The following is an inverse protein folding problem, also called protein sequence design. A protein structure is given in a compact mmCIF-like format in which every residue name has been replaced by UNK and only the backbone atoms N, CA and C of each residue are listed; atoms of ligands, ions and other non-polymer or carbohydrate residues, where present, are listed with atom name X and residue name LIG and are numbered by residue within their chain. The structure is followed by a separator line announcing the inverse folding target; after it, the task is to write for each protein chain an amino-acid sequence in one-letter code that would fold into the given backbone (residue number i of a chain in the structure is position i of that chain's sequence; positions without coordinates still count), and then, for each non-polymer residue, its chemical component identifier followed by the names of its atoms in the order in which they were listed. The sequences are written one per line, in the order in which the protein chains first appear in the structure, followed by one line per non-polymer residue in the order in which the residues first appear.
data_IF_457629043504
#
_entry.id   IF_457629043504
#
_cell.length_a   1.000
_cell.length_b   1.000
_cell.length_c   1.000
_cell.angle_alpha   90.00
_cell.angle_beta   90.00
_cell.angle_gamma   90.00
#
_symmetry.space_group_name_H-M   'P 1'
#
loop_
_entity.id
_entity.type
_entity.pdbx_description
1 polymer ?
#
# COMPACT_ATOMS: atom_id res chain seq x y z
N UNK A 1 -5.86 -27.13 0.08
CA UNK A 1 -5.10 -28.41 -0.11
C UNK A 1 -4.20 -28.72 1.48
N UNK A 2 -4.92 -29.31 2.40
CA UNK A 2 -4.72 -29.76 3.69
C UNK A 2 -2.95 -30.20 3.40
N UNK A 3 -1.65 -30.01 4.33
CA UNK A 3 -0.52 -30.82 4.15
C UNK A 3 -0.95 -31.92 5.16
N UNK A 4 -0.62 -33.15 4.39
CA UNK A 4 -0.76 -34.13 5.53
C UNK A 4 0.58 -33.90 6.63
N UNK A 5 0.48 -34.11 7.72
CA UNK A 5 1.25 -34.55 9.26
C UNK A 5 1.87 -35.73 9.15
N UNK A 6 2.59 -36.25 8.70
CA UNK A 6 2.75 -37.79 8.93
C UNK A 6 3.69 -38.15 10.05
N UNK A 7 3.68 -36.84 10.81
CA UNK A 7 4.62 -37.10 12.39
C UNK A 7 3.71 -36.79 13.40
N UNK A 8 2.71 -36.39 13.17
CA UNK A 8 1.97 -35.68 14.23
C UNK A 8 2.06 -34.62 15.08
N UNK A 9 3.25 -34.56 15.28
CA UNK A 9 3.83 -33.34 16.01
C UNK A 9 3.24 -31.76 15.85
N UNK A 10 3.10 -31.53 16.16
CA UNK A 10 2.33 -29.88 16.70
C UNK A 10 3.25 -28.87 16.19
N UNK A 11 3.44 -28.90 14.89
CA UNK A 11 4.11 -27.65 14.23
C UNK A 11 3.53 -26.60 14.12
N UNK A 12 2.54 -26.14 14.87
CA UNK A 12 1.44 -25.23 14.56
C UNK A 12 0.88 -25.01 13.01
N UNK A 13 0.93 -26.36 12.67
CA UNK A 13 -0.14 -25.93 11.06
C UNK A 13 -1.05 -26.64 11.07
N UNK A 14 -1.43 -26.93 12.18
CA UNK A 14 -2.88 -27.44 12.04
C UNK A 14 -3.99 -25.94 11.79
N UNK A 15 -3.66 -25.35 11.06
CA UNK A 15 -4.58 -24.06 10.26
C UNK A 15 -4.89 -24.45 8.59
N UNK A 16 -5.22 -24.08 8.24
CA UNK A 16 -5.35 -24.04 6.64
C UNK A 16 -4.58 -23.39 6.02
N UNK A 17 -3.77 -23.56 5.03
CA UNK A 17 -2.87 -23.17 4.04
C UNK A 17 -3.13 -22.40 3.28
N UNK A 18 -3.16 -21.17 2.95
CA UNK A 18 -3.63 -20.33 1.91
C UNK A 18 -2.96 -19.50 1.12
N UNK A 19 -2.70 -19.85 -0.19
CA UNK A 19 -2.20 -19.45 -1.20
C UNK A 19 -2.30 -17.42 -1.57
N UNK A 20 -1.21 -16.89 -1.06
CA UNK A 20 -1.27 -15.68 -0.99
C UNK A 20 -0.07 -14.89 -1.84
N UNK A 21 -0.56 -13.87 -2.83
CA UNK A 21 0.35 -12.90 -3.06
C UNK A 21 2.02 -12.36 -2.64
N UNK A 22 2.92 -12.14 -2.87
CA UNK A 22 3.78 -11.95 -2.28
C UNK A 22 3.98 -10.50 -2.08
N UNK A 23 4.63 -9.86 -0.63
CA UNK A 23 3.97 -8.50 0.26
C UNK A 23 4.79 -7.55 -1.14
N UNK A 24 5.46 -7.78 -2.22
CA UNK A 24 6.12 -6.56 -3.12
C UNK A 24 4.83 -7.11 -4.23
N UNK A 25 4.53 -7.76 -4.34
CA UNK A 25 3.42 -7.75 -5.49
C UNK A 25 1.97 -7.06 -4.78
N UNK A 26 1.32 -7.28 -3.55
CA UNK A 26 0.72 -6.67 -2.56
C UNK A 26 1.21 -5.25 -2.57
N UNK A 27 2.23 -4.58 -2.29
CA UNK A 27 2.86 -3.58 -2.12
C UNK A 27 2.03 -3.02 -4.19
N UNK A 28 2.48 -3.57 -4.92
CA UNK A 28 2.37 -2.45 -6.16
C UNK A 28 0.63 -2.67 -6.66
N UNK A 29 0.24 -3.99 -5.86
CA UNK A 29 -1.42 -3.41 -6.27
C UNK A 29 -2.07 -2.31 -5.73
N UNK A 30 -1.56 -2.29 -4.15
CA UNK A 30 -1.89 -1.00 -3.70
C UNK A 30 -1.51 0.13 -3.96
N UNK A 31 -0.57 0.37 -4.91
CA UNK A 31 0.03 1.71 -5.46
C UNK A 31 -0.93 1.80 -7.01
N UNK A 32 -1.32 1.03 -7.40
CA UNK A 32 -2.24 0.70 -8.56
C UNK A 32 -3.56 1.48 -7.87
N UNK A 33 -3.78 0.49 -7.25
CA UNK A 33 -5.54 0.76 -6.14
C UNK A 33 -5.14 2.21 -5.51
N UNK A 34 -4.27 2.61 -5.53
CA UNK A 34 -4.41 4.54 -5.11
C UNK A 34 -4.43 5.42 -6.16
N UNK A 35 -4.17 5.14 -7.35
CA UNK A 35 -3.83 5.31 -8.78
C UNK A 35 -5.45 5.57 -9.29
N UNK A 36 -6.20 4.33 -9.09
CA UNK A 36 -7.21 4.42 -10.36
C UNK A 36 -8.68 4.15 -9.70
N UNK A 37 -8.56 3.86 -8.28
CA UNK A 37 -10.07 3.98 -7.03
C UNK A 37 -10.54 5.24 -7.71
N UNK A 38 -12.40 4.99 -7.92
CA UNK A 38 -12.84 5.93 -8.52
C UNK A 38 -13.39 7.01 -6.92
N UNK A 39 -13.33 7.73 -7.06
CA UNK A 39 -14.54 8.69 -5.83
C UNK A 39 -13.46 9.64 -5.23
N UNK A 40 -12.70 8.69 -4.46
CA UNK A 40 -12.63 8.51 -2.89
C UNK A 40 -10.80 8.25 -2.93
N UNK A 41 -10.34 8.70 -2.01
CA UNK A 41 -8.91 7.87 -1.21
C UNK A 41 -9.29 7.40 -0.17
N UNK A 42 -8.80 5.81 -0.40
CA UNK A 42 -8.93 5.37 1.33
C UNK A 42 -7.54 4.96 1.97
N UNK A 43 -8.15 5.82 2.98
CA UNK A 43 -6.88 6.21 4.03
C UNK A 43 -6.27 4.59 4.29
N UNK A 44 -6.95 3.63 4.52
CA UNK A 44 -6.53 1.89 4.68
C UNK A 44 -5.34 1.77 3.50
N UNK A 45 -5.75 2.02 2.26
CA UNK A 45 -4.58 1.48 1.73
C UNK A 45 -3.08 2.40 1.54
N UNK A 46 -3.40 3.90 1.74
CA UNK A 46 -2.35 4.58 2.27
C UNK A 46 -1.57 4.00 3.76
N UNK A 47 -2.45 3.94 4.39
CA UNK A 47 -1.99 2.60 5.98
C UNK A 47 -1.22 1.23 5.41
N UNK A 48 -1.54 0.93 5.03
CA UNK A 48 -0.92 -0.26 3.79
C UNK A 48 0.32 -0.21 3.47
N UNK A 49 0.18 0.75 2.70
CA UNK A 49 1.28 1.45 1.66
C UNK A 49 2.79 1.55 2.74
N UNK A 50 2.45 2.36 3.86
CA UNK A 50 3.60 3.40 4.70
C UNK A 50 4.17 2.00 5.76
N UNK A 51 2.97 0.67 5.98
CA UNK A 51 3.01 -0.31 6.66
C UNK A 51 4.27 -1.03 5.96
N UNK A 52 4.31 -1.31 4.75
CA UNK A 52 5.08 -1.92 3.98
C UNK A 52 6.15 -1.30 3.58
N UNK A 53 6.40 -0.58 3.41
CA UNK A 53 7.58 0.54 3.31
C UNK A 53 8.44 0.38 4.88
N UNK A 54 7.83 0.55 5.66
CA UNK A 54 8.02 0.75 7.24
C UNK A 54 9.05 -0.70 7.71
N UNK A 55 8.55 -1.86 6.75
CA UNK A 55 9.06 -3.19 6.60
C UNK A 55 10.29 -2.91 5.89
N UNK A 56 11.38 -2.30 5.10
CA UNK A 56 11.74 -2.14 3.91
C UNK A 56 11.18 -2.83 2.71
N UNK A 57 10.29 -3.31 2.56
CA UNK A 57 9.54 -4.08 1.34
C UNK A 57 9.62 -3.35 -0.19
N UNK A 58 10.39 -3.38 -0.87
CA UNK A 58 10.54 -2.90 -2.27
C UNK A 58 9.30 -2.86 -3.35
N UNK A 59 8.71 -2.16 -3.40
CA UNK A 59 7.29 -3.38 -4.67
C UNK A 59 7.73 -3.44 -5.74
N UNK A 60 7.43 -4.60 -6.20
CA UNK A 60 7.86 -5.32 -7.72
C UNK A 60 7.16 -4.13 -8.79
N UNK A 61 7.54 -2.99 -9.10
CA UNK A 61 7.65 -2.16 -10.08
C UNK A 61 7.40 -2.94 -11.47
N UNK A 62 7.98 -3.20 -11.89
CA UNK A 62 8.07 -4.36 -13.15
C UNK A 62 6.87 -5.05 -13.49
N UNK A 63 5.87 -5.20 -11.99
CA UNK A 63 4.27 -6.29 -12.80
C UNK A 63 3.55 -4.67 -12.76
N UNK A 64 3.73 -3.71 -12.42
CA UNK A 64 2.60 -2.46 -12.66
C UNK A 64 2.24 -2.31 -14.14
N UNK A 65 2.98 -2.50 -15.38
CA UNK A 65 2.71 -2.27 -16.62
C UNK A 65 2.00 -3.24 -16.98
N UNK A 66 2.27 -4.26 -16.40
CA UNK A 66 1.20 -6.10 -16.41
C UNK A 66 -0.27 -6.04 -15.87
N UNK A 67 0.14 -6.00 -14.83
CA UNK A 67 -1.11 -5.44 -14.10
C UNK A 67 -2.34 -4.60 -14.43
N UNK A 68 -1.91 -3.13 -15.10
CA UNK A 68 -2.49 -2.71 -15.76
C UNK A 68 -2.88 -2.85 -16.91
N UNK A 69 -2.63 -3.64 -18.11
CA UNK A 69 -2.43 -4.67 -18.94
C UNK A 69 -4.17 -4.99 -18.57
N UNK A 70 -3.91 -6.29 -17.65
CA UNK A 70 -4.98 -6.87 -17.23
C UNK A 70 -5.83 -6.19 -17.36
N UNK A 71 -6.02 -5.01 -16.45
CA UNK A 71 -7.02 -4.24 -16.10
C UNK A 71 -7.56 -3.09 -17.35
N UNK A 72 -6.96 -3.49 -18.11
CA UNK A 72 -7.56 -2.66 -19.13
C UNK A 72 -7.23 -1.05 -18.68
N UNK A 73 -5.68 -0.60 -18.34
CA UNK A 73 -5.86 1.07 -17.88
C UNK A 73 -4.26 0.73 -18.85
N UNK A 74 -4.52 2.53 -19.29
CA UNK A 74 -3.31 2.99 -19.61
C UNK A 74 -2.28 3.39 -18.69
N UNK A 75 -1.36 3.01 -19.00
CA UNK A 75 0.04 3.60 -17.94
C UNK A 75 0.18 5.13 -18.00
N UNK A 76 0.24 5.61 -19.29
CA UNK A 76 -0.05 6.98 -19.46
C UNK A 76 -0.99 8.25 -18.35
N UNK A 77 -2.29 7.28 -17.83
CA UNK A 77 -3.31 7.68 -17.30
C UNK A 77 -3.33 7.32 -15.66
N UNK A 78 -2.38 5.85 -15.47
CA UNK A 78 -1.28 5.78 -14.22
C UNK A 78 -0.78 7.20 -13.83
N UNK A 79 -0.02 7.65 -14.24
CA UNK A 79 1.23 8.61 -14.08
C UNK A 79 0.43 10.17 -13.75
N UNK A 80 -0.18 10.19 -14.61
CA UNK A 80 -1.62 11.71 -14.24
C UNK A 80 -2.05 11.42 -12.81
N UNK A 81 -3.09 10.28 -12.92
CA UNK A 81 -3.97 10.60 -12.20
C UNK A 81 -3.25 10.12 -10.97
N UNK A 82 -2.04 9.25 -10.42
CA UNK A 82 -1.26 9.44 -9.20
C UNK A 82 -0.67 10.78 -8.46
N UNK A 83 -0.15 11.21 -10.01
CA UNK A 83 -0.13 12.97 -9.52
C UNK A 83 -1.10 13.86 -9.28
N UNK A 84 -2.21 13.99 -9.89
CA UNK A 84 -3.17 14.32 -9.24
C UNK A 84 -3.59 13.60 -7.88
N UNK A 85 -3.45 12.57 -8.01
CA UNK A 85 -4.29 12.58 -5.90
C UNK A 85 -2.85 12.51 -4.89
N UNK A 86 -1.66 13.17 -5.70
CA UNK A 86 -0.79 13.23 -4.76
C UNK A 86 -0.48 14.48 -4.58
N UNK A 87 -1.34 15.41 -5.62
CA UNK A 87 -1.65 17.13 -5.23
C UNK A 87 -2.75 17.29 -4.54
N UNK A 88 -3.66 16.26 -4.28
CA UNK A 88 -4.79 16.41 -3.07
C UNK A 88 -4.57 16.14 -2.08
N UNK A 89 -3.64 14.92 -1.50
CA UNK A 89 -3.02 14.75 -0.43
C UNK A 89 -2.33 15.54 0.11
N UNK A 90 -1.63 16.74 -0.56
CA UNK A 90 -0.99 17.73 0.14
C UNK A 90 -1.73 18.61 0.22
N UNK A 91 -2.82 19.30 -0.52
CA UNK A 91 -3.48 20.22 -0.66
C UNK A 91 -4.99 20.48 0.95
N UNK A 92 -5.53 19.27 0.74
CA UNK A 92 -5.98 19.22 1.98
C UNK A 92 -5.76 18.47 3.19
N UNK A 93 -6.45 19.84 4.29
CA UNK A 93 -5.85 19.73 5.46
C UNK A 93 -6.94 18.99 6.60
N UNK A 94 -7.87 18.51 5.82
CA UNK A 94 -9.12 17.26 6.39
C UNK A 94 -8.50 16.05 6.66
N UNK A 95 -7.85 15.76 5.62
CA UNK A 95 -7.36 14.67 5.36
C UNK A 95 -6.93 13.89 7.35
N UNK A 96 -5.88 14.37 7.32
CA UNK A 96 -5.66 14.07 8.82
C UNK A 96 -6.68 13.43 9.81
N UNK A 97 -7.81 14.23 9.34
CA UNK A 97 -9.32 13.98 10.40
C UNK A 97 -9.44 12.39 9.88
N UNK A 98 -9.57 12.67 8.70
CA UNK A 98 -10.65 11.78 8.17
C UNK A 98 -9.53 10.38 7.68
N UNK A 99 -8.73 10.34 7.70
CA UNK A 99 -7.59 9.35 8.18
C UNK A 99 -7.41 8.29 9.17
N UNK A 100 -7.33 9.56 10.43
CA UNK A 100 -7.67 8.86 11.79
C UNK A 100 -9.46 8.05 11.85
N UNK A 101 -10.23 8.66 12.04
CA UNK A 101 -11.55 8.61 12.09
C UNK A 101 -11.44 7.01 11.32
N UNK A 102 -10.71 6.53 9.81
CA UNK A 102 -11.26 5.61 8.85
C UNK A 102 -9.99 4.31 10.26
N UNK A 103 -8.72 5.12 10.30
CA UNK A 103 -7.99 3.81 10.95
C UNK A 103 -8.41 3.65 12.21
N UNK A 104 -9.26 4.58 12.76
CA UNK A 104 -9.40 3.84 14.64
C UNK A 104 -10.50 2.71 14.14
N UNK A 105 -11.14 2.56 12.88
CA UNK A 105 -12.01 1.40 13.15
C UNK A 105 -11.19 0.28 12.32
N UNK A 106 -9.73 0.44 12.30
CA UNK A 106 -9.23 -1.13 12.00
C UNK A 106 -7.77 -1.29 12.94
N UNK A 107 -7.53 -0.09 13.48
CA UNK A 107 -6.24 -0.49 14.27
C UNK A 107 -6.53 -0.36 15.66
N UNK A 108 -6.06 -0.83 16.58
CA UNK A 108 -5.66 -1.22 17.69
C UNK A 108 -5.31 0.21 18.69
N UNK A 109 -6.34 1.04 19.84
CA UNK A 109 -5.96 2.27 20.66
C UNK A 109 -4.69 1.98 20.83
N UNK A 110 -3.92 1.52 21.02
CA UNK A 110 -2.49 1.71 21.29
C UNK A 110 -1.48 1.86 20.10
N UNK A 111 -1.82 1.37 18.87
CA UNK A 111 -1.79 1.67 17.44
C UNK A 111 -1.59 3.22 16.88
N UNK A 112 -3.23 3.15 17.55
CA UNK A 112 -3.26 4.76 16.89
C UNK A 112 -2.87 5.66 17.81
N UNK A 113 -2.52 5.70 19.48
CA UNK A 113 -1.79 6.49 20.16
C UNK A 113 -0.46 6.80 19.79
N UNK A 114 0.03 5.87 19.03
CA UNK A 114 1.33 5.69 19.15
C UNK A 114 1.99 6.77 17.62
N UNK A 115 1.13 5.97 16.67
CA UNK A 115 1.25 6.29 15.06
C UNK A 115 0.78 7.08 14.94
N UNK A 116 -0.62 7.43 15.03
CA UNK A 116 -1.71 8.31 14.11
C UNK A 116 -1.66 10.04 15.10
N UNK A 117 -1.72 9.73 16.70
CA UNK A 117 -1.62 11.47 17.37
C UNK A 117 -0.69 12.14 16.87
N UNK A 118 0.73 11.50 15.81
CA UNK A 118 1.84 12.53 15.59
C UNK A 118 1.38 12.71 14.00
N UNK A 119 1.22 14.23 13.65
CA UNK A 119 0.76 14.96 12.56
C UNK A 119 1.96 14.61 11.59
N UNK A 120 2.93 14.25 12.03
CA UNK A 120 4.13 14.00 11.15
C UNK A 120 3.76 12.46 10.69
N UNK A 121 3.11 11.85 10.63
CA UNK A 121 2.90 10.69 9.67
C UNK A 121 2.33 10.94 8.47
N UNK A 122 1.38 11.86 8.81
CA UNK A 122 0.53 12.40 7.27
C UNK A 122 1.55 13.30 6.61
N UNK A 123 2.55 14.11 7.19
CA UNK A 123 3.81 14.45 6.34
C UNK A 123 4.36 12.70 5.77
N UNK A 124 4.70 12.44 6.33
CA UNK A 124 5.84 11.05 6.06
C UNK A 124 4.84 10.17 4.83
N UNK A 125 3.60 10.30 4.93
CA UNK A 125 2.99 9.22 3.91
C UNK A 125 3.27 9.86 2.36
N UNK A 126 2.76 11.65 2.63
CA UNK A 126 3.03 12.13 1.64
C UNK A 126 4.62 12.01 1.17
N UNK A 127 5.30 12.64 1.75
CA UNK A 127 6.84 12.27 1.73
C UNK A 127 7.41 11.39 0.46
N UNK A 128 7.03 10.23 1.51
CA UNK A 128 6.66 8.34 1.25
C UNK A 128 6.58 8.43 -0.12
N UNK A 129 5.33 8.68 -0.89
CA UNK A 129 4.53 8.68 -2.14
C UNK A 129 5.03 9.56 -2.95
N UNK A 130 5.82 11.02 -2.65
CA UNK A 130 6.61 12.10 -3.64
C UNK A 130 7.94 11.56 -3.57
N UNK A 131 8.77 10.75 -2.99
CA UNK A 131 10.52 11.06 -2.91
C UNK A 131 10.67 9.39 -3.66
N UNK A 132 10.08 8.29 -2.78
CA UNK A 132 10.40 7.32 -2.62
C UNK A 132 10.03 6.41 -4.32
N UNK A 133 8.91 6.45 -4.61
CA UNK A 133 8.18 6.12 -6.11
C UNK A 133 8.66 6.37 -6.80
N UNK A 134 8.88 8.12 -6.56
CA UNK A 134 9.54 8.87 -7.71
C UNK A 134 11.18 8.65 -8.21
N UNK A 135 12.20 7.91 -7.29
CA UNK A 135 13.63 7.36 -7.25
C UNK A 135 13.34 6.22 -7.68
N UNK A 136 12.10 5.01 -7.46
CA UNK A 136 11.89 3.55 -7.66
C UNK A 136 11.36 3.75 -9.10
N UNK A 137 10.81 4.49 -9.56
CA UNK A 137 10.30 4.39 -11.18
C UNK A 137 11.15 4.91 -12.28
N UNK A 138 12.34 5.80 -11.15
CA UNK A 138 13.30 6.67 -12.33
C UNK A 138 14.59 5.40 -12.35
N UNK A 139 14.59 5.14 -11.09
CA UNK A 139 15.53 3.58 -11.30
C UNK A 139 15.26 2.05 -12.12
N UNK A 140 13.95 2.22 -12.31
CA UNK A 140 13.35 1.29 -13.39
C UNK A 140 13.03 1.33 -14.66
N UNK A 141 13.25 2.52 -14.68
CA UNK A 141 13.70 3.10 -16.24
C UNK A 141 14.88 2.93 -16.75
N UNK A 142 16.04 2.46 -15.45
CA UNK A 142 17.35 2.33 -16.15
C UNK A 142 17.88 1.15 -16.56
N UNK A 143 17.06 -0.08 -16.24
CA UNK A 143 17.54 -1.23 -16.45
C UNK A 143 16.77 -1.88 -17.48
#
# INVERSE_FOLDING_TARGET
MMLLNPYAVDMGTSGLIIQAQSREEIYADKLIAFAFRPNRIKYRDLWDISWLHSQAIKPRLELIPHKLKDQNLFHRAFSKTFNERKKLLKTSTEMAKEFKQEMQRFLPAEQISQTLAQEIFSRFIVYLLVEDLINQFLSAKHN
#
